data_IF_722689833878
#
_entry.id   IF_722689833878
#
_cell.length_a   1.000
_cell.length_b   1.000
_cell.length_c   1.000
_cell.angle_alpha   90.00
_cell.angle_beta   90.00
_cell.angle_gamma   90.00
#
_symmetry.space_group_name_H-M   'P 1'
#
loop_
_entity.id
_entity.type
_entity.pdbx_description
1 polymer ?
#
# COMPACT_ATOMS: atom_id res chain seq x y z
N UNK A 1 -5.26 63.06 4.11
CA UNK A 1 -5.07 62.29 5.17
C UNK A 1 -6.20 60.94 4.24
N UNK A 2 -5.87 59.54 4.84
CA UNK A 2 -6.10 58.65 4.05
C UNK A 2 -5.04 58.35 3.33
N UNK A 3 -4.29 57.23 3.02
CA UNK A 3 -3.78 55.90 2.71
C UNK A 3 -3.82 55.00 3.44
N UNK A 4 -4.66 54.33 4.21
CA UNK A 4 -4.53 52.63 4.30
C UNK A 4 -5.34 52.11 3.98
N UNK A 5 -4.80 50.64 3.68
CA UNK A 5 -5.19 49.21 2.48
C UNK A 5 -3.78 49.07 2.20
N UNK A 6 -3.40 48.05 2.37
CA UNK A 6 -2.97 47.04 1.20
C UNK A 6 -2.05 45.84 2.20
N UNK A 7 -2.69 44.88 2.78
CA UNK A 7 -1.56 44.12 3.42
C UNK A 7 -2.91 43.03 4.12
N UNK A 8 -3.61 42.16 2.92
CA UNK A 8 -4.37 41.46 3.43
C UNK A 8 -4.19 40.24 2.19
N UNK A 9 -3.35 39.60 1.96
CA UNK A 9 -3.26 38.75 0.35
C UNK A 9 -1.98 37.63 0.84
N UNK A 10 -1.84 37.41 1.82
CA UNK A 10 -0.80 35.98 1.49
C UNK A 10 -1.75 35.11 2.52
N UNK A 11 -2.53 34.41 1.68
CA UNK A 11 -2.93 33.23 1.79
C UNK A 11 -2.92 32.34 0.11
N UNK A 12 -1.01 32.19 -0.28
CA UNK A 12 -1.01 31.75 -1.06
C UNK A 12 -1.66 30.61 -0.91
N UNK A 13 -2.28 29.58 -1.97
CA UNK A 13 -3.09 28.86 -2.43
C UNK A 13 -1.96 27.89 -2.05
N UNK A 14 -2.27 26.54 -1.75
CA UNK A 14 -1.26 25.43 -2.11
C UNK A 14 -2.49 25.03 -3.39
N UNK A 15 -1.89 25.45 -4.61
CA UNK A 15 -2.45 24.89 -5.71
C UNK A 15 -1.44 23.59 -5.74
N UNK A 16 -2.54 21.99 -5.57
CA UNK A 16 -2.14 21.13 -5.91
C UNK A 16 -1.44 21.22 -7.60
N UNK A 17 -0.40 20.85 -8.02
CA UNK A 17 0.40 20.47 -9.11
C UNK A 17 0.25 19.42 -9.99
N UNK A 18 -1.57 19.38 -10.13
CA UNK A 18 -1.22 18.39 -11.27
C UNK A 18 -1.25 18.29 -12.19
N UNK A 19 -0.14 17.19 -12.75
CA UNK A 19 0.68 16.89 -14.27
C UNK A 19 0.98 18.12 -15.66
N UNK A 20 2.13 18.54 -15.26
CA UNK A 20 2.12 18.43 -17.39
C UNK A 20 2.93 17.08 -17.85
N UNK A 21 1.84 16.41 -18.02
CA UNK A 21 2.48 15.31 -19.55
C UNK A 21 2.68 16.20 -20.77
N UNK A 22 4.30 16.11 -20.95
CA UNK A 22 4.74 16.30 -22.16
C UNK A 22 6.27 16.47 -22.16
N UNK A 23 6.95 16.00 -22.95
CA UNK A 23 8.22 15.97 -23.74
C UNK A 23 9.81 16.61 -23.28
N UNK A 24 10.32 16.05 -23.32
CA UNK A 24 11.97 16.40 -23.05
C UNK A 24 13.06 16.63 -21.92
N UNK A 25 13.78 15.28 -22.02
CA UNK A 25 15.05 15.35 -21.59
C UNK A 25 15.64 15.15 -20.80
N UNK A 26 16.26 14.45 -19.80
CA UNK A 26 16.98 14.12 -19.07
C UNK A 26 16.83 14.53 -17.72
N UNK A 27 16.28 13.68 -16.70
CA UNK A 27 16.86 13.22 -15.26
C UNK A 27 16.45 14.03 -14.19
N UNK A 28 15.64 14.58 -13.56
CA UNK A 28 15.37 14.66 -12.05
C UNK A 28 14.38 14.02 -11.66
N UNK A 29 14.91 13.09 -10.66
CA UNK A 29 13.82 11.96 -9.71
C UNK A 29 13.70 10.73 -10.36
N UNK A 30 14.67 10.19 -10.65
CA UNK A 30 14.80 8.75 -10.84
C UNK A 30 14.03 7.66 -9.91
N UNK A 31 13.62 8.25 -8.81
CA UNK A 31 13.17 7.24 -7.45
C UNK A 31 11.75 7.42 -6.70
N UNK A 32 10.97 8.12 -8.00
CA UNK A 32 9.73 8.82 -7.50
C UNK A 32 8.70 7.54 -8.06
N UNK A 33 8.00 7.21 -7.70
CA UNK A 33 6.88 5.95 -8.18
C UNK A 33 5.49 6.34 -7.98
N UNK A 34 4.82 6.05 -9.02
CA UNK A 34 3.23 6.32 -8.70
C UNK A 34 2.24 5.12 -7.89
N UNK A 35 1.62 5.55 -6.98
CA UNK A 35 0.99 4.94 -6.21
C UNK A 35 -0.47 4.66 -7.12
N UNK A 36 -0.80 3.66 -7.38
CA UNK A 36 -2.26 3.45 -8.19
C UNK A 36 -3.33 3.14 -7.43
N UNK A 37 -3.89 3.68 -6.45
CA UNK A 37 -5.37 2.77 -5.72
C UNK A 37 -6.33 2.76 -6.60
N UNK A 38 -6.94 1.64 -6.43
CA UNK A 38 -8.12 0.94 -7.76
C UNK A 38 -9.22 1.99 -7.75
N UNK A 39 -9.65 2.87 -6.18
CA UNK A 39 -10.73 4.10 -6.05
C UNK A 39 -10.27 5.31 -5.58
N UNK A 40 -9.21 5.30 -5.38
CA UNK A 40 -8.58 6.60 -5.11
C UNK A 40 -8.15 7.34 -6.25
N UNK A 41 -7.68 8.81 -6.39
CA UNK A 41 -6.47 9.62 -6.88
C UNK A 41 -5.38 9.08 -6.41
N UNK A 42 -4.54 8.64 -7.84
CA UNK A 42 -2.74 7.87 -7.44
C UNK A 42 -2.07 9.18 -7.24
N UNK A 43 -1.05 9.26 -6.18
CA UNK A 43 -0.23 9.51 -5.63
C UNK A 43 0.98 9.42 -5.66
N UNK A 44 1.93 10.36 -6.07
CA UNK A 44 3.19 10.02 -6.19
C UNK A 44 4.12 9.74 -4.49
N UNK A 45 4.90 8.75 -4.55
CA UNK A 45 5.60 8.60 -3.58
C UNK A 45 6.89 8.95 -3.98
N UNK A 46 8.02 9.65 -3.46
CA UNK A 46 9.54 9.75 -3.65
C UNK A 46 10.38 9.77 -2.41
N UNK A 47 11.51 9.43 -2.94
CA UNK A 47 12.31 9.11 -2.10
C UNK A 47 13.56 10.30 -1.31
N UNK A 48 13.04 10.29 0.08
CA UNK A 48 14.08 11.51 0.70
C UNK A 48 15.38 11.28 0.34
N UNK A 49 16.16 11.98 0.96
CA UNK A 49 17.86 12.34 0.35
C UNK A 49 18.21 11.03 1.36
N UNK A 50 17.90 10.96 2.71
CA UNK A 50 18.25 9.15 2.96
C UNK A 50 18.43 8.07 2.40
N UNK A 51 17.31 7.86 1.09
CA UNK A 51 17.24 7.36 0.49
C UNK A 51 15.44 6.33 1.17
N UNK A 52 15.46 6.98 1.79
CA UNK A 52 13.87 6.45 2.53
C UNK A 52 12.44 7.28 2.44
N UNK A 53 11.07 6.58 2.09
CA UNK A 53 9.89 7.69 2.16
C UNK A 53 9.54 8.50 3.43
N UNK A 54 9.30 9.84 2.70
CA UNK A 54 8.98 10.81 3.95
C UNK A 54 7.54 11.39 3.78
N UNK A 55 6.93 10.85 4.94
CA UNK A 55 5.51 11.38 4.45
C UNK A 55 4.89 12.28 5.43
N UNK A 56 4.47 13.63 4.82
CA UNK A 56 4.19 14.78 6.12
C UNK A 56 5.32 15.01 7.06
N UNK A 57 6.22 14.77 6.48
CA UNK A 57 7.48 15.72 6.91
C UNK A 57 7.87 14.43 7.85
N UNK A 58 7.46 12.69 8.12
CA UNK A 58 7.69 11.99 9.19
C UNK A 58 8.36 10.92 8.00
N UNK A 59 9.75 10.42 8.23
CA UNK A 59 10.60 9.38 7.95
C UNK A 59 9.76 8.25 8.56
N UNK A 60 9.28 7.54 7.43
CA UNK A 60 9.05 6.18 7.44
C UNK A 60 9.72 5.20 7.38
N UNK A 61 11.05 5.50 7.69
CA UNK A 61 12.35 4.20 7.50
C UNK A 61 12.10 3.51 6.66
N UNK A 62 11.27 3.11 5.28
CA UNK A 62 10.93 1.97 4.54
C UNK A 62 11.33 2.90 3.06
N UNK A 63 11.92 1.99 2.22
CA UNK A 63 12.25 2.37 1.09
C UNK A 63 11.00 2.85 -0.20
N UNK A 64 11.32 3.37 -1.04
CA UNK A 64 9.98 3.63 -1.86
C UNK A 64 9.79 2.33 -2.59
N UNK A 65 10.05 1.35 -2.49
CA UNK A 65 9.48 0.22 -3.19
C UNK A 65 8.75 -0.71 -1.91
N UNK A 66 9.06 -0.48 -0.69
CA UNK A 66 8.98 -1.35 0.44
C UNK A 66 7.27 -0.39 0.89
N UNK A 67 7.08 1.08 0.99
CA UNK A 67 6.31 2.20 1.11
C UNK A 67 5.20 1.67 0.12
N UNK A 68 5.43 1.62 -1.43
CA UNK A 68 4.56 1.22 -1.99
C UNK A 68 4.08 -0.25 -1.91
N UNK A 69 4.55 -1.33 -2.08
CA UNK A 69 3.86 -2.87 -1.49
C UNK A 69 3.05 -2.71 -0.39
N UNK A 70 3.01 -1.87 0.65
CA UNK A 70 2.59 -1.38 2.10
C UNK A 70 1.48 -0.67 2.05
N UNK A 71 1.30 0.28 1.64
CA UNK A 71 0.28 1.40 1.28
C UNK A 71 -0.07 1.59 -0.18
N UNK A 72 0.45 1.07 -1.40
CA UNK A 72 0.25 1.17 -2.60
C UNK A 72 -0.66 -0.07 -3.76
N UNK A 73 0.08 -0.94 -2.97
CA UNK A 73 -0.69 -2.57 -3.48
C UNK A 73 -2.43 -2.59 -2.45
N UNK A 74 -2.88 -1.91 -3.22
CA UNK A 74 -4.53 -2.52 -3.09
C UNK A 74 -4.74 -3.60 -3.98
N UNK A 75 -3.82 -4.81 -3.70
CA UNK A 75 -3.51 -5.94 -4.61
C UNK A 75 -4.33 -6.47 -4.08
N UNK A 76 -5.80 -6.64 -4.97
CA UNK A 76 -7.06 -7.69 -4.62
C UNK A 76 -6.24 -8.29 -6.08
N UNK A 77 -4.98 -8.62 -5.64
CA UNK A 77 -5.12 -10.24 -6.73
C UNK A 77 -6.15 -10.92 -6.84
N UNK A 78 -6.55 -11.34 -8.27
CA UNK A 78 -7.59 -12.01 -8.02
C UNK A 78 -7.24 -13.26 -7.64
N UNK A 79 -7.80 -13.40 -6.20
CA UNK A 79 -7.44 -14.44 -5.69
C UNK A 79 -8.31 -16.31 -6.59
N UNK A 80 -7.00 -17.16 -6.93
CA UNK A 80 -7.34 -18.00 -7.31
C UNK A 80 -7.09 -19.46 -6.47
N UNK A 81 -7.42 -20.62 -6.59
CA UNK A 81 -7.09 -21.45 -5.49
C UNK A 81 -7.34 -21.54 -4.38
N UNK A 82 -8.64 -21.08 -3.95
CA UNK A 82 -9.21 -20.67 -2.67
C UNK A 82 -9.14 -22.04 -1.87
N UNK A 83 -9.12 -22.21 -0.56
CA UNK A 83 -9.54 -23.31 0.19
C UNK A 83 -10.01 -22.81 1.46
N UNK A 84 -11.22 -23.09 2.19
CA UNK A 84 -11.51 -22.95 3.43
C UNK A 84 -10.55 -23.89 4.59
N UNK A 85 -10.77 -23.13 5.79
CA UNK A 85 -9.74 -23.38 6.63
C UNK A 85 -10.91 -23.29 7.43
N UNK A 86 -11.24 -25.08 8.38
CA UNK A 86 -12.48 -25.04 9.45
C UNK A 86 -12.14 -24.13 10.55
N UNK A 87 -13.22 -24.25 11.78
CA UNK A 87 -12.99 -23.54 12.54
C UNK A 87 -11.75 -24.79 13.82
N UNK A 88 -11.53 -23.76 14.61
CA UNK A 88 -10.24 -24.27 15.79
C UNK A 88 -9.88 -23.61 16.35
N UNK A 89 -9.92 -24.07 17.44
CA UNK A 89 -9.22 -23.40 18.99
C UNK A 89 -8.13 -23.47 19.62
N UNK A 90 -7.38 -22.48 20.11
CA UNK A 90 -6.30 -22.11 20.30
C UNK A 90 -5.79 -21.89 21.74
N UNK A 91 -5.98 -22.23 22.81
CA UNK A 91 -5.46 -21.64 24.15
C UNK A 91 -6.94 -21.08 24.59
N UNK A 92 -7.92 -21.43 24.45
CA UNK A 92 -9.27 -21.02 24.66
C UNK A 92 -9.76 -20.15 23.81
N UNK A 93 -9.27 -20.11 23.26
CA UNK A 93 -10.14 -18.57 21.58
C UNK A 93 -10.54 -19.81 20.65
N UNK A 94 -11.75 -19.70 20.03
CA UNK A 94 -12.02 -19.87 18.84
C UNK A 94 -11.74 -18.52 17.81
N UNK A 95 -10.97 -19.41 16.52
CA UNK A 95 -10.61 -18.48 15.71
C UNK A 95 -11.88 -19.59 14.37
N UNK A 96 -12.45 -18.36 13.82
CA UNK A 96 -13.95 -19.04 12.97
C UNK A 96 -13.15 -19.53 11.38
N UNK A 97 -13.95 -20.11 10.94
CA UNK A 97 -13.37 -20.89 9.76
C UNK A 97 -13.22 -19.30 8.60
N UNK A 98 -12.37 -19.00 7.76
CA UNK A 98 -11.99 -18.61 7.04
C UNK A 98 -11.18 -18.95 6.01
N UNK A 99 -10.98 -18.32 4.84
CA UNK A 99 -10.68 -18.47 3.46
C UNK A 99 -9.41 -18.15 3.03
N UNK A 100 -8.37 -18.93 2.45
CA UNK A 100 -6.76 -18.80 1.78
C UNK A 100 -7.08 -18.77 0.74
N UNK A 101 -6.56 -17.82 -0.50
CA UNK A 101 -6.32 -17.69 -1.39
C UNK A 101 -4.87 -17.59 -1.99
N UNK A 102 -4.81 -18.38 -2.93
CA UNK A 102 -3.44 -17.64 -3.84
C UNK A 102 -3.50 -16.72 -4.45
N UNK A 103 -2.49 -15.57 -4.24
CA UNK A 103 -2.12 -14.36 -4.94
C UNK A 103 -2.06 -14.45 -6.25
N UNK A 104 -1.82 -13.48 -7.09
CA UNK A 104 -1.21 -13.92 -8.65
C UNK A 104 0.24 -14.07 -8.45
N UNK A 105 1.04 -13.26 -7.17
CA UNK A 105 2.18 -13.27 -6.75
C UNK A 105 3.11 -14.87 -6.37
N UNK A 106 1.69 -15.60 -5.94
CA UNK A 106 1.57 -16.87 -5.47
C UNK A 106 1.71 -16.37 -3.97
N UNK A 107 1.49 -15.81 -2.79
CA UNK A 107 1.40 -15.65 -2.02
C UNK A 107 0.18 -16.18 -1.38
N UNK A 108 -0.03 -16.51 0.00
CA UNK A 108 -1.20 -16.57 0.41
C UNK A 108 -2.30 -15.04 0.91
N UNK A 109 -3.21 -15.01 0.22
CA UNK A 109 -4.20 -13.51 0.10
C UNK A 109 -5.33 -14.23 1.36
N UNK A 110 -5.56 -13.69 2.49
CA UNK A 110 -6.52 -13.93 3.65
C UNK A 110 -7.44 -12.93 3.87
N UNK A 111 -8.62 -13.06 3.39
CA UNK A 111 -10.05 -11.71 3.38
C UNK A 111 -9.01 -10.76 2.96
N UNK A 112 -8.68 -10.95 1.82
CA UNK A 112 -8.48 -9.95 0.83
C UNK A 112 -7.16 -9.76 0.87
N UNK A 113 -6.16 -10.04 1.98
CA UNK A 113 -5.16 -9.20 2.27
C UNK A 113 -3.97 -10.16 2.20
N UNK A 114 -2.85 -9.96 1.16
CA UNK A 114 -1.76 -10.31 0.55
C UNK A 114 -0.87 -10.72 2.08
N UNK A 115 -0.59 -12.10 2.86
CA UNK A 115 0.17 -12.20 3.94
C UNK A 115 1.76 -11.77 3.92
N UNK A 116 1.88 -11.86 2.32
CA UNK A 116 3.82 -11.57 2.05
C UNK A 116 4.25 -13.11 2.34
N UNK A 117 3.31 -14.29 2.73
CA UNK A 117 3.78 -15.84 2.50
C UNK A 117 3.46 -16.72 1.55
N UNK A 118 4.34 -17.56 1.21
CA UNK A 118 3.92 -18.18 -0.37
C UNK A 118 2.64 -19.24 0.26
N UNK A 119 1.98 -19.35 -0.77
CA UNK A 119 0.51 -19.91 -0.49
C UNK A 119 0.75 -21.28 0.10
N UNK A 120 1.43 -21.84 -0.63
CA UNK A 120 1.87 -23.61 -0.22
C UNK A 120 2.40 -23.37 1.06
N UNK A 121 3.42 -22.39 1.77
CA UNK A 121 3.56 -22.57 3.40
C UNK A 121 2.60 -22.10 4.42
N UNK A 122 1.72 -21.23 3.81
CA UNK A 122 0.59 -20.65 4.49
C UNK A 122 -0.24 -21.79 4.92
N UNK A 123 -0.75 -22.80 3.97
CA UNK A 123 -1.51 -23.41 3.51
C UNK A 123 -1.18 -25.06 4.77
N UNK A 124 0.37 -25.23 4.48
CA UNK A 124 0.77 -26.20 5.04
C UNK A 124 0.83 -25.78 7.25
N UNK A 125 0.94 -24.62 7.22
CA UNK A 125 0.56 -24.19 8.84
C UNK A 125 -0.25 -23.78 9.39
N UNK A 126 -1.24 -23.49 8.47
CA UNK A 126 -2.62 -23.87 9.08
C UNK A 126 -3.20 -25.59 8.96
N UNK A 127 -2.80 -26.22 8.04
CA UNK A 127 -2.82 -27.77 7.98
C UNK A 127 -2.25 -27.99 9.46
N UNK A 128 -1.63 -27.55 10.31
CA UNK A 128 -0.98 -27.74 11.58
C UNK A 128 -2.36 -27.74 12.84
N UNK A 129 -3.16 -26.83 12.44
CA UNK A 129 -4.00 -25.85 13.52
C UNK A 129 -5.56 -26.90 13.28
N UNK A 130 -5.64 -26.73 12.09
CA UNK A 130 -7.17 -27.01 11.64
C UNK A 130 -7.13 -27.66 10.10
N UNK A 131 -7.90 -27.87 9.30
CA UNK A 131 -8.34 -28.98 8.21
C UNK A 131 -8.69 -27.65 6.78
N UNK A 132 -7.61 -27.80 5.68
CA UNK A 132 -7.98 -26.50 5.12
C UNK A 132 -8.26 -27.44 3.52
N UNK A 133 -10.00 -27.31 3.06
CA UNK A 133 -10.56 -27.93 1.84
C UNK A 133 -10.82 -26.85 0.84
#
# INVERSE_FOLDING_TARGET
MKKLILSLALLAGMTFVACSSDDDNGSVNDNCQTCELTEATNFEVCEGPDGTVVVEGIDSGLTVAQYITANCDNDTSPATNCVTCAEYTVQGQTVPAFEVCEGDNGNAVVGGIDSGVAYSTAIQGYELLTDCQ
#
